data_IF_349471800866
#
_entry.id   IF_349471800866
#
_cell.length_a   1.000
_cell.length_b   1.000
_cell.length_c   1.000
_cell.angle_alpha   90.00
_cell.angle_beta   90.00
_cell.angle_gamma   90.00
#
_symmetry.space_group_name_H-M   'P 1'
#
loop_
_entity.id
_entity.type
_entity.pdbx_description
1 polymer ?
#
# COMPACT_ATOMS: atom_id res chain seq x y z
N UNK A 1 24.25 -4.33 -0.11
CA UNK A 1 24.15 -3.15 -0.55
C UNK A 1 24.55 -1.99 0.74
N UNK A 2 24.07 -0.63 0.55
CA UNK A 2 23.96 -0.04 1.70
C UNK A 2 22.77 0.60 2.01
N UNK A 3 21.99 0.85 3.18
CA UNK A 3 20.65 1.35 3.32
C UNK A 3 20.22 1.84 2.61
N UNK A 4 21.12 2.96 2.06
CA UNK A 4 20.30 4.44 0.89
C UNK A 4 19.73 3.33 -0.14
N UNK A 5 20.76 2.23 -0.81
CA UNK A 5 20.39 1.52 -2.23
C UNK A 5 19.31 1.02 -1.86
N UNK A 6 18.83 0.34 -0.67
CA UNK A 6 17.66 -0.57 -0.22
C UNK A 6 16.72 0.29 -0.48
N UNK A 7 16.54 1.62 0.24
CA UNK A 7 15.24 2.15 -0.03
C UNK A 7 14.99 2.85 -1.38
N UNK A 8 16.17 3.14 -2.46
CA UNK A 8 15.88 3.39 -3.26
C UNK A 8 15.36 2.43 -4.12
N UNK A 9 15.68 1.73 -4.09
CA UNK A 9 15.63 0.18 -4.98
C UNK A 9 13.88 -0.42 -5.02
N UNK A 10 13.56 -0.61 -3.27
CA UNK A 10 12.68 -1.15 -2.96
C UNK A 10 11.07 -0.57 -3.88
N UNK A 11 10.92 0.41 -3.81
CA UNK A 11 9.92 0.74 -4.84
C UNK A 11 9.66 -0.05 -6.67
N UNK A 12 10.94 -0.17 -6.65
CA UNK A 12 10.83 -0.86 -8.52
C UNK A 12 11.16 -2.34 -8.04
N UNK A 13 10.90 -3.39 -6.71
CA UNK A 13 11.30 -4.58 -6.81
C UNK A 13 9.81 -5.36 -6.97
N UNK A 14 9.75 -6.65 -7.06
CA UNK A 14 8.76 -7.38 -7.24
C UNK A 14 7.82 -7.68 -6.07
N UNK A 15 8.57 -7.47 -5.13
CA UNK A 15 7.87 -7.74 -3.72
C UNK A 15 7.08 -6.69 -3.15
N UNK A 16 7.60 -5.73 -3.12
CA UNK A 16 6.73 -4.32 -2.91
C UNK A 16 5.53 -4.95 -4.05
N UNK A 17 5.46 -4.76 -5.12
CA UNK A 17 4.10 -4.87 -6.20
C UNK A 17 3.25 -5.61 -5.43
N UNK A 18 3.94 -6.93 -5.84
CA UNK A 18 3.19 -8.22 -4.70
C UNK A 18 1.80 -8.00 -3.57
N UNK A 19 3.18 -7.32 -2.69
CA UNK A 19 2.43 -6.68 -1.44
C UNK A 19 0.94 -5.50 -1.75
N UNK A 20 1.27 -4.71 -2.79
CA UNK A 20 0.15 -4.01 -3.13
C UNK A 20 -0.99 -4.80 -3.82
N UNK A 21 -0.88 -5.54 -4.54
CA UNK A 21 -1.95 -6.23 -4.95
C UNK A 21 -2.25 -6.95 -3.73
N UNK A 22 -1.72 -7.66 -2.78
CA UNK A 22 -2.34 -8.36 -1.75
C UNK A 22 -3.22 -7.54 -1.24
N UNK A 23 -2.80 -5.87 -0.81
CA UNK A 23 -3.29 -4.78 -0.07
C UNK A 23 -4.84 -4.84 -1.07
N UNK A 24 -4.20 -4.66 -2.10
CA UNK A 24 -6.12 -4.48 -2.70
C UNK A 24 -6.98 -5.21 -2.80
N UNK A 25 -6.61 -6.78 -3.12
CA UNK A 25 -7.38 -7.92 -3.07
C UNK A 25 -7.63 -8.61 -1.77
N UNK A 26 -6.87 -7.80 -0.69
CA UNK A 26 -7.61 -8.85 0.75
C UNK A 26 -9.06 -8.42 0.93
N UNK A 27 -9.58 -7.56 0.81
CA UNK A 27 -10.47 -7.24 1.04
C UNK A 27 -11.64 -8.57 0.20
N UNK A 28 -11.65 -8.40 -1.13
CA UNK A 28 -12.56 -9.24 -2.19
C UNK A 28 -12.35 -10.55 -1.15
N UNK A 29 -10.99 -10.77 -1.29
CA UNK A 29 -10.84 -12.23 -1.19
C UNK A 29 -11.23 -12.72 0.22
N UNK A 30 -11.14 -11.94 1.53
CA UNK A 30 -11.87 -12.52 2.30
C UNK A 30 -13.64 -11.78 2.54
N UNK A 31 -14.18 -11.25 1.63
CA UNK A 31 -15.56 -11.32 1.43
C UNK A 31 -16.29 -12.84 0.63
N UNK A 32 -14.88 -13.28 -0.49
CA UNK A 32 -15.26 -14.56 -0.96
C UNK A 32 -14.68 -15.82 -0.34
N UNK A 33 -14.26 -15.88 0.74
CA UNK A 33 -13.77 -16.72 1.82
C UNK A 33 -12.50 -17.50 1.38
N UNK A 34 -11.56 -16.96 0.69
CA UNK A 34 -10.18 -17.51 -0.14
C UNK A 34 -9.14 -16.16 0.77
N UNK A 35 -9.21 -16.03 1.62
CA UNK A 35 -7.71 -15.19 1.74
C UNK A 35 -6.60 -15.48 2.36
N UNK A 36 -6.91 -16.98 2.45
CA UNK A 36 -5.53 -17.84 2.33
C UNK A 36 -5.07 -17.95 0.94
N UNK A 37 -5.71 -18.25 -0.39
CA UNK A 37 -5.25 -18.24 -1.31
C UNK A 37 -4.33 -16.62 -1.76
N UNK A 38 -4.85 -15.75 -1.48
CA UNK A 38 -4.55 -14.15 -1.84
C UNK A 38 -3.11 -14.07 -1.24
N UNK A 39 -3.07 -14.72 0.31
CA UNK A 39 -1.81 -14.38 1.03
C UNK A 39 -0.57 -15.44 0.59
N UNK A 40 -0.65 -16.47 0.03
CA UNK A 40 0.00 -17.75 0.02
C UNK A 40 0.25 -16.97 -1.45
N UNK A 41 0.02 -16.92 -2.42
CA UNK A 41 0.44 -16.57 -3.80
C UNK A 41 1.10 -15.41 -3.74
N UNK A 42 1.01 -14.19 -2.89
CA UNK A 42 1.25 -13.01 -3.06
C UNK A 42 2.19 -12.74 -1.92
N UNK A 43 2.27 -13.44 -0.91
CA UNK A 43 2.72 -12.81 0.80
C UNK A 43 4.09 -14.14 0.45
N UNK A 44 3.76 -15.23 0.48
CA UNK A 44 4.02 -16.57 0.29
C UNK A 44 4.00 -17.03 1.71
N UNK A 45 2.67 -16.84 2.23
CA UNK A 45 2.50 -17.03 3.66
C UNK A 45 1.91 -18.28 3.58
N UNK A 46 2.62 -19.42 4.31
CA UNK A 46 1.85 -20.77 3.92
C UNK A 46 0.58 -20.55 5.30
N UNK A 47 -0.13 -20.95 4.94
CA UNK A 47 -1.34 -20.96 6.23
C UNK A 47 -1.82 -22.17 6.82
N UNK A 48 -1.26 -23.46 5.65
CA UNK A 48 -1.67 -24.68 5.68
C UNK A 48 -2.65 -25.32 5.27
N UNK A 49 -3.38 -26.08 5.65
CA UNK A 49 -4.27 -26.89 4.82
C UNK A 49 -6.25 -25.51 4.95
N UNK A 50 -7.02 -25.72 4.23
CA UNK A 50 -7.92 -25.22 4.31
C UNK A 50 -8.33 -24.56 6.06
N UNK A 51 -8.67 -23.77 5.71
CA UNK A 51 -9.15 -23.42 7.74
C UNK A 51 -10.53 -23.74 7.63
N UNK A 52 -11.48 -24.03 8.50
CA UNK A 52 -12.48 -24.45 9.13
C UNK A 52 -13.94 -23.16 8.61
N UNK A 53 -15.17 -23.35 8.24
CA UNK A 53 -15.52 -22.65 7.82
C UNK A 53 -15.74 -21.12 9.07
N UNK A 54 -16.18 -21.80 9.77
CA UNK A 54 -15.82 -20.57 11.03
C UNK A 54 -14.61 -20.08 11.42
N UNK A 55 -13.61 -20.05 10.96
CA UNK A 55 -12.48 -18.93 11.15
C UNK A 55 -12.38 -18.35 10.16
N UNK A 56 -12.60 -18.85 8.88
CA UNK A 56 -12.95 -17.52 8.13
C UNK A 56 -14.09 -16.50 8.00
N UNK A 57 -15.27 -17.01 8.90
CA UNK A 57 -15.98 -15.89 8.67
C UNK A 57 -15.80 -15.05 10.02
N UNK A 58 -15.00 -15.74 11.52
CA UNK A 58 -14.17 -15.06 12.32
C UNK A 58 -13.03 -13.98 12.00
N UNK A 59 -12.47 -14.10 10.49
CA UNK A 59 -11.47 -13.66 10.12
C UNK A 59 -12.11 -12.78 9.25
N UNK A 60 -12.89 -13.07 8.69
CA UNK A 60 -14.04 -11.97 7.94
C UNK A 60 -14.23 -10.82 8.52
N UNK A 61 -15.10 -10.76 9.49
CA UNK A 61 -15.29 -9.88 10.67
C UNK A 61 -14.13 -9.19 10.93
N UNK A 62 -13.20 -9.52 11.85
CA UNK A 62 -12.24 -9.19 12.20
C UNK A 62 -11.08 -8.27 11.21
N UNK A 63 -11.19 -8.76 10.18
CA UNK A 63 -9.67 -8.36 8.80
C UNK A 63 -10.94 -7.34 7.86
N UNK A 64 -11.86 -7.64 8.09
CA UNK A 64 -12.65 -6.15 6.74
C UNK A 64 -12.17 -4.81 7.31
N UNK A 65 -12.54 -4.28 8.61
CA UNK A 65 -12.11 -2.55 8.51
C UNK A 65 -10.75 -2.48 8.06
N UNK A 66 -9.62 -3.61 8.58
CA UNK A 66 -8.44 -3.39 8.77
C UNK A 66 -8.21 -3.18 6.84
N UNK A 67 -8.58 -4.27 6.30
CA UNK A 67 -8.49 -4.43 4.55
C UNK A 67 -9.22 -2.95 3.66
N UNK A 68 -10.12 -2.83 4.52
CA UNK A 68 -11.01 -1.37 3.88
C UNK A 68 -9.82 -0.31 4.25
N UNK A 69 -9.23 -0.09 5.48
CA UNK A 69 -8.34 0.72 5.61
C UNK A 69 -7.00 0.79 4.89
N UNK A 70 -6.57 -0.47 4.95
CA UNK A 70 -5.39 -0.87 3.95
C UNK A 70 -5.66 -0.24 2.63
N UNK A 71 -6.87 -1.39 1.51
CA UNK A 71 -7.17 -0.14 0.10
C UNK A 71 -7.17 0.84 0.30
N UNK A 72 -8.12 1.42 1.29
CA UNK A 72 -7.82 3.21 1.11
C UNK A 72 -6.36 3.97 0.95
N UNK A 73 -5.65 3.37 2.23
CA UNK A 73 -4.34 3.59 2.52
C UNK A 73 -3.70 3.72 1.09
N UNK A 74 -3.70 2.61 0.46
CA UNK A 74 -2.69 2.00 -0.78
C UNK A 74 -2.93 2.66 -2.07
N UNK A 75 -4.55 2.88 -2.16
CA UNK A 75 -5.08 3.33 -3.45
C UNK A 75 -4.30 4.72 -3.28
N UNK A 76 -4.76 5.33 -2.24
CA UNK A 76 -4.56 7.01 -2.19
C UNK A 76 -3.08 7.15 -1.64
N UNK A 77 -2.21 6.63 -1.19
CA UNK A 77 -0.71 6.84 -0.68
C UNK A 77 -0.27 6.62 -1.78
N UNK A 78 -0.64 5.44 -2.72
CA UNK A 78 0.09 5.60 -4.18
C UNK A 78 -0.52 6.35 -5.25
N UNK A 79 -1.40 7.01 -4.99
CA UNK A 79 -1.93 8.18 -6.14
C UNK A 79 -1.79 9.45 -5.86
N UNK A 80 -0.97 9.52 -4.80
CA UNK A 80 -0.42 10.94 -4.52
C UNK A 80 1.15 11.33 -5.51
N UNK A 81 1.53 9.86 -5.54
CA UNK A 81 2.89 9.90 -6.81
C UNK A 81 2.59 10.95 -7.75
N UNK A 82 1.65 10.19 -8.74
CA UNK A 82 1.65 10.54 -9.82
C UNK A 82 0.70 12.17 -9.89
N UNK A 83 0.18 12.40 -9.30
CA UNK A 83 -0.43 13.05 -8.84
C UNK A 83 0.31 14.83 -8.35
N UNK A 84 1.38 14.37 -7.06
CA UNK A 84 2.16 15.44 -7.04
C UNK A 84 3.64 15.59 -8.23
N UNK A 85 3.86 14.25 -8.86
CA UNK A 85 5.26 14.63 -10.01
C UNK A 85 4.16 15.50 -10.96
N UNK A 86 2.94 14.84 -11.30
CA UNK A 86 2.51 15.71 -11.98
C UNK A 86 1.31 17.30 -11.78
N UNK A 87 1.87 17.52 -11.02
CA UNK A 87 1.37 18.84 -9.97
C UNK A 87 0.45 19.87 -11.03
N UNK A 88 1.89 20.14 -11.61
CA UNK A 88 1.11 21.37 -12.87
C UNK A 88 -0.13 21.10 -13.79
N UNK A 89 -0.23 19.84 -13.95
CA UNK A 89 -1.45 19.05 -14.74
C UNK A 89 -2.71 19.78 -14.00
N UNK A 90 -2.65 19.54 -12.91
CA UNK A 90 -4.16 20.33 -11.65
C UNK A 90 -4.19 21.69 -11.56
N UNK A 91 -4.07 22.16 -12.75
CA UNK A 91 -4.56 23.82 -13.23
C UNK A 91 -4.70 24.72 -11.52
N UNK A 92 -3.33 24.44 -10.80
CA UNK A 92 -3.55 24.80 -9.24
C UNK A 92 -2.58 26.28 -9.25
N UNK A 93 -2.92 27.57 -8.71
CA UNK A 93 -2.70 28.74 -8.27
C UNK A 93 -1.20 28.41 -7.86
N UNK A 94 0.19 28.37 -8.50
CA UNK A 94 1.12 29.02 -7.44
C UNK A 94 1.37 29.68 -6.12
N UNK A 95 0.94 30.51 -6.51
CA UNK A 95 0.65 31.65 -5.30
C UNK A 95 0.08 31.29 -3.82
N UNK A 96 -0.82 29.67 -4.24
CA UNK A 96 -1.61 29.50 -2.94
C UNK A 96 -0.98 28.09 -2.68
N UNK A 97 0.01 27.66 -3.29
CA UNK A 97 0.72 26.68 -3.26
C UNK A 97 1.98 26.65 -2.15
N UNK A 98 2.25 24.99 -1.54
CA UNK A 98 3.08 24.79 -0.48
C UNK A 98 4.64 25.05 -1.80
N UNK A 99 5.28 25.57 -0.87
CA UNK A 99 6.54 25.73 -1.87
C UNK A 99 7.14 27.17 -2.92
N UNK A 100 6.08 27.65 -1.78
CA UNK A 100 6.20 29.93 -2.06
C UNK A 100 5.76 29.94 -3.83
N UNK A 101 5.39 30.92 -3.96
CA UNK A 101 4.82 31.83 -4.89
C UNK A 101 5.06 31.35 -6.79
N UNK A 102 5.87 30.56 -6.35
CA UNK A 102 7.05 30.53 -7.84
C UNK A 102 6.27 29.14 -8.19
N UNK A 103 6.14 29.05 -9.43
CA UNK A 103 5.98 27.34 -10.49
C UNK A 103 6.48 26.56 -9.76
N UNK A 104 8.02 27.13 -9.97
CA UNK A 104 9.62 26.59 -9.90
C UNK A 104 9.30 25.69 -8.11
N UNK A 105 9.19 26.41 -7.48
CA UNK A 105 8.91 26.50 -5.69
C UNK A 105 8.19 25.24 -5.65
N UNK A 106 6.92 25.52 -6.31
CA UNK A 106 5.48 24.72 -5.94
C UNK A 106 5.77 23.40 -6.70
N UNK A 107 5.84 23.03 -7.96
CA UNK A 107 6.57 22.22 -8.71
C UNK A 107 7.55 21.42 -7.79
N UNK A 108 8.57 21.75 -7.47
CA UNK A 108 9.56 21.59 -6.47
C UNK A 108 9.10 20.54 -4.92
N UNK A 109 8.66 21.66 -4.28
CA UNK A 109 8.01 21.10 -3.71
C UNK A 109 6.74 19.67 -3.43
N UNK A 110 6.03 19.86 -4.78
CA UNK A 110 5.17 18.76 -4.65
C UNK A 110 5.71 17.28 -5.16
N UNK A 111 6.92 17.73 -6.38
CA UNK A 111 7.56 16.38 -6.31
C UNK A 111 8.36 15.72 -5.63
N UNK A 112 9.39 16.37 -5.02
CA UNK A 112 10.23 15.98 -4.10
C UNK A 112 9.14 15.31 -2.98
N UNK A 113 8.87 16.38 -2.29
CA UNK A 113 8.20 15.64 -0.38
C UNK A 113 6.81 14.60 -1.11
N UNK A 114 5.96 15.32 -2.20
CA UNK A 114 5.18 14.63 -2.68
C UNK A 114 4.94 13.64 -3.02
N UNK A 115 5.52 13.39 -4.06
CA UNK A 115 5.89 12.48 -5.28
C UNK A 115 6.78 11.61 -4.91
N UNK A 116 8.10 11.99 -4.69
CA UNK A 116 9.24 11.49 -4.29
C UNK A 116 9.21 10.44 -3.00
N UNK A 117 8.49 11.42 -2.21
CA UNK A 117 8.59 11.50 -1.01
C UNK A 117 7.75 10.31 -0.29
N UNK A 118 6.41 10.39 -0.97
CA UNK A 118 5.24 8.64 -1.17
C UNK A 118 5.86 7.90 -1.76
N UNK A 119 6.48 8.01 -3.01
CA UNK A 119 7.67 6.64 -3.69
C UNK A 119 8.55 6.03 -3.15
N UNK A 120 8.73 6.66 -2.00
CA UNK A 120 9.90 6.10 -0.84
C UNK A 120 9.26 5.08 0.22
N UNK A 121 8.30 6.41 0.80
CA UNK A 121 7.65 5.74 1.74
C UNK A 121 6.72 4.60 1.36
N UNK A 122 5.58 4.31 0.52
CA UNK A 122 4.63 3.65 0.48
C UNK A 122 4.93 1.97 0.47
N UNK A 123 6.16 1.46 -0.06
CA UNK A 123 6.93 0.02 0.31
C UNK A 123 6.51 -0.40 1.96
N UNK A 124 7.37 0.87 2.42
CA UNK A 124 7.04 0.63 3.57
C UNK A 124 5.74 0.23 4.58
N UNK A 125 5.07 1.50 4.39
CA UNK A 125 3.83 0.90 4.61
C UNK A 125 3.09 0.06 3.97
N UNK A 126 3.12 -0.80 2.83
CA UNK A 126 2.49 -1.62 2.25
C UNK A 126 3.32 -2.91 3.06
N UNK A 127 4.66 -2.68 3.64
CA UNK A 127 5.13 -4.11 4.09
C UNK A 127 4.61 -4.33 5.71
N UNK A 128 4.20 -3.14 6.48
CA UNK A 128 3.66 -2.83 7.54
C UNK A 128 2.28 -3.42 7.65
N UNK A 129 1.87 -3.21 6.74
CA UNK A 129 -0.06 -3.42 6.43
C UNK A 129 -0.12 -4.48 6.42
N UNK A 130 0.82 -5.31 5.43
CA UNK A 130 0.91 -6.76 4.98
C UNK A 130 1.41 -7.86 6.26
N UNK A 131 2.49 -7.37 6.56
CA UNK A 131 2.75 -8.04 7.93
C UNK A 131 1.65 -8.26 9.02
N UNK A 132 1.10 -6.70 9.42
CA UNK A 132 -0.15 -7.06 9.75
C UNK A 132 -1.07 -8.16 9.62
N UNK A 133 -1.74 -7.90 8.06
CA UNK A 133 -2.80 -9.13 7.74
C UNK A 133 -2.26 -10.40 7.81
N UNK A 134 -0.87 -10.63 7.33
CA UNK A 134 -0.19 -11.83 7.98
C UNK A 134 -0.31 -12.27 9.36
N UNK A 135 0.37 -11.92 10.18
CA UNK A 135 -0.06 -12.09 11.30
C UNK A 135 -1.51 -12.25 11.83
N UNK A 136 -2.50 -11.65 11.75
CA UNK A 136 -3.88 -11.55 11.92
C UNK A 136 -4.12 -12.99 11.44
N UNK A 137 -4.02 -13.51 9.85
CA UNK A 137 -4.30 -14.93 9.52
C UNK A 137 -3.41 -16.24 9.86
N UNK A 138 -2.10 -15.98 10.22
CA UNK A 138 -1.89 -16.93 11.37
C UNK A 138 -2.20 -17.35 12.35
N UNK A 139 -3.01 -15.80 12.95
CA UNK A 139 -3.84 -16.10 14.40
C UNK A 139 -5.12 -16.64 14.39
N UNK A 140 -6.06 -16.62 13.08
CA UNK A 140 -7.41 -16.83 12.87
C UNK A 140 -7.39 -17.89 12.17
N UNK A 141 -6.85 -17.97 10.86
CA UNK A 141 -6.96 -18.98 9.79
C UNK A 141 -6.21 -20.62 10.10
#
# INVERSE_FOLDING_TARGET
>A
MNAVAVVLTEPFRAATWKRVAHLLLALPAGLLCVPHLAAARLLGVDLGRRPAPWRLVLYALVATPLNAAAVVVTVYGWSLVPMNLGWPLRAGDPAQAWGGPTFAGAWAFHAVLGGLGFLLLMPWTCRALTGLQARLAARLL
#
